data_IF_981320789879
#
_entry.id   IF_981320789879
#
_cell.length_a   1.000
_cell.length_b   1.000
_cell.length_c   1.000
_cell.angle_alpha   90.00
_cell.angle_beta   90.00
_cell.angle_gamma   90.00
#
_symmetry.space_group_name_H-M   'P 1'
#
loop_
_entity.id
_entity.type
_entity.pdbx_description
1 polymer ?
#
# COMPACT_ATOMS: atom_id res chain seq x y z
N UNK A 1 -15.46 -23.06 2.41
CA UNK A 1 -14.72 -22.63 1.12
C UNK A 1 -13.63 -23.37 0.95
N UNK A 2 -13.53 -23.82 -0.41
CA UNK A 2 -12.35 -25.05 -0.37
C UNK A 2 -10.96 -24.73 0.00
N UNK A 3 -10.03 -25.82 0.33
CA UNK A 3 -8.55 -24.63 0.48
C UNK A 3 -8.26 -24.82 -0.42
N UNK A 4 -8.51 -25.34 -2.23
CA UNK A 4 -7.52 -25.43 -2.95
C UNK A 4 -7.79 -24.04 -3.97
N UNK A 5 -9.67 -22.99 -3.67
CA UNK A 5 -9.64 -21.98 -4.10
C UNK A 5 -9.12 -21.11 -3.69
N UNK A 6 -8.89 -20.86 -2.48
CA UNK A 6 -8.14 -19.71 -1.78
C UNK A 6 -6.52 -19.72 -2.28
N UNK A 7 -6.04 -21.11 -2.27
CA UNK A 7 -4.46 -21.06 -3.42
C UNK A 7 -4.26 -20.40 -4.47
N UNK A 8 -5.76 -21.01 -5.16
CA UNK A 8 -5.81 -20.01 -6.71
C UNK A 8 -5.70 -18.76 -6.61
N UNK A 9 -6.76 -18.31 -5.97
CA UNK A 9 -6.60 -16.88 -5.40
C UNK A 9 -5.67 -15.95 -5.20
N UNK A 10 -5.03 -16.61 -4.49
CA UNK A 10 -3.72 -16.33 -3.47
C UNK A 10 -2.54 -16.40 -4.76
N UNK A 11 -2.31 -17.17 -5.67
CA UNK A 11 -1.82 -17.37 -6.31
C UNK A 11 -1.71 -16.26 -7.44
N UNK A 12 -3.25 -15.99 -7.79
CA UNK A 12 -3.15 -14.62 -8.86
C UNK A 12 -3.18 -13.43 -8.22
N UNK A 13 -3.13 -13.20 -6.96
CA UNK A 13 -3.02 -12.05 -5.93
C UNK A 13 -1.17 -11.86 -5.67
N UNK A 14 -0.40 -12.67 -5.75
CA UNK A 14 0.47 -12.71 -5.64
C UNK A 14 1.05 -12.11 -7.03
N UNK A 15 1.14 -13.55 -8.35
CA UNK A 15 1.51 -12.49 -9.38
C UNK A 15 0.45 -11.37 -9.85
N UNK A 16 -0.27 -10.62 -9.38
CA UNK A 16 -0.69 -9.80 -9.49
C UNK A 16 0.35 -8.43 -8.92
N UNK A 17 0.71 -8.60 -7.33
CA UNK A 17 1.44 -7.94 -6.46
C UNK A 17 2.78 -7.50 -7.77
N UNK A 18 3.73 -8.97 -7.88
CA UNK A 18 4.96 -8.97 -8.54
C UNK A 18 4.29 -7.95 -9.84
N UNK A 19 3.65 -8.52 -10.84
CA UNK A 19 3.75 -8.04 -11.87
C UNK A 19 3.73 -6.04 -11.61
N UNK A 20 2.62 -5.35 -11.17
CA UNK A 20 2.22 -4.27 -10.55
C UNK A 20 3.45 -3.83 -10.54
N UNK A 21 4.12 -4.07 -9.29
CA UNK A 21 5.59 -3.77 -8.69
C UNK A 21 6.38 -3.38 -9.41
N UNK A 22 6.87 -4.44 -10.42
CA UNK A 22 8.02 -4.66 -11.39
C UNK A 22 7.23 -3.81 -12.29
N UNK A 23 6.09 -3.45 -12.58
CA UNK A 23 5.96 -2.46 -13.74
C UNK A 23 5.64 -0.97 -13.53
N UNK A 24 5.17 -0.97 -12.28
CA UNK A 24 5.52 0.26 -11.30
C UNK A 24 7.04 0.74 -11.24
N UNK A 25 8.19 -0.06 -11.16
CA UNK A 25 9.01 1.03 -11.02
C UNK A 25 9.45 0.75 -12.38
N UNK A 26 9.29 0.04 -13.39
CA UNK A 26 10.04 0.20 -14.77
C UNK A 26 9.18 1.20 -15.72
N UNK A 27 7.90 1.00 -15.62
CA UNK A 27 7.29 2.14 -16.35
C UNK A 27 6.56 3.15 -15.92
N UNK A 28 6.54 3.25 -14.31
CA UNK A 28 6.37 4.64 -13.66
C UNK A 28 7.82 5.30 -13.08
N UNK A 29 8.55 4.59 -12.08
CA UNK A 29 9.62 5.16 -11.50
C UNK A 29 10.89 5.62 -12.44
N UNK A 30 11.20 5.00 -13.60
CA UNK A 30 12.22 5.37 -14.35
C UNK A 30 11.89 6.42 -15.31
N UNK A 31 10.81 6.65 -15.82
CA UNK A 31 10.49 7.38 -17.01
C UNK A 31 10.50 8.61 -16.26
N UNK A 32 9.69 9.14 -14.73
CA UNK A 32 9.91 10.00 -14.48
C UNK A 32 11.07 10.68 -13.48
N UNK A 33 12.44 9.82 -13.75
CA UNK A 33 12.98 10.12 -12.96
C UNK A 33 14.12 11.44 -13.57
N UNK A 34 13.87 11.72 -14.70
CA UNK A 34 14.15 13.22 -15.29
C UNK A 34 13.47 14.19 -14.52
N UNK A 35 12.26 14.08 -14.61
CA UNK A 35 11.59 14.34 -13.43
C UNK A 35 12.03 15.37 -12.06
N UNK A 36 12.78 14.57 -11.18
CA UNK A 36 13.29 14.89 -10.34
C UNK A 36 14.49 15.63 -10.13
N UNK A 37 15.10 15.88 -11.34
CA UNK A 37 16.16 16.61 -11.56
C UNK A 37 15.75 18.18 -11.76
N UNK A 38 14.78 18.24 -12.78
CA UNK A 38 13.57 19.44 -13.10
C UNK A 38 13.01 20.23 -11.83
N UNK A 39 12.39 19.28 -10.97
CA UNK A 39 11.35 19.79 -9.83
C UNK A 39 11.21 18.36 -8.77
N UNK A 40 11.94 18.47 -8.24
CA UNK A 40 11.79 17.16 -7.21
C UNK A 40 10.09 17.55 -6.44
N UNK A 41 9.86 18.49 -5.91
CA UNK A 41 8.41 18.35 -5.91
C UNK A 41 7.47 17.93 -6.69
N UNK A 42 7.60 18.68 -7.76
CA UNK A 42 6.54 17.53 -8.96
C UNK A 42 6.44 16.45 -9.10
N UNK A 43 8.05 15.40 -9.11
CA UNK A 43 7.98 14.68 -9.50
C UNK A 43 7.53 13.69 -7.75
N UNK A 44 7.79 14.32 -6.49
CA UNK A 44 7.15 13.50 -5.52
C UNK A 44 6.02 13.51 -5.79
N UNK A 45 4.93 14.45 -6.22
CA UNK A 45 3.75 14.95 -6.42
C UNK A 45 3.24 13.66 -6.77
N UNK A 46 3.50 13.47 -7.84
CA UNK A 46 3.58 12.58 -9.06
C UNK A 46 3.33 11.34 -8.47
N UNK A 47 4.21 10.31 -7.95
CA UNK A 47 4.67 9.61 -7.35
C UNK A 47 4.33 9.44 -6.14
N UNK A 48 3.89 10.23 -5.09
CA UNK A 48 2.96 10.03 -3.84
C UNK A 48 1.49 9.64 -4.51
N UNK A 49 0.88 10.15 -5.43
CA UNK A 49 -0.57 10.40 -5.55
C UNK A 49 -0.46 8.33 -6.61
N UNK A 50 0.84 7.97 -6.99
CA UNK A 50 0.56 6.86 -7.90
C UNK A 50 0.78 5.70 -6.81
N UNK A 51 1.16 5.95 -6.49
CA UNK A 51 1.48 5.15 -4.98
C UNK A 51 0.21 4.69 -3.84
N UNK A 52 -0.08 5.54 -3.76
CA UNK A 52 -1.33 5.93 -2.68
C UNK A 52 -2.67 4.94 -3.55
N UNK A 53 -2.63 5.85 -5.17
CA UNK A 53 -3.25 4.61 -5.77
C UNK A 53 -2.97 2.81 -5.70
N UNK A 54 -1.92 3.02 -6.04
CA UNK A 54 -1.63 1.64 -5.53
C UNK A 54 -1.83 0.94 -4.14
N UNK A 55 -1.83 1.63 -3.29
CA UNK A 55 -1.95 1.03 -1.82
C UNK A 55 -3.75 0.74 -2.09
N UNK A 56 -4.01 1.87 -2.29
CA UNK A 56 -5.89 1.38 -2.05
C UNK A 56 -6.36 0.54 -3.34
N UNK A 57 -6.11 0.12 -4.23
CA UNK A 57 -6.02 -0.84 -5.32
C UNK A 57 -5.81 -2.27 -4.32
N UNK A 58 -4.38 -2.50 -3.79
CA UNK A 58 -4.35 -3.91 -2.91
C UNK A 58 -5.04 -3.91 -1.99
N UNK A 59 -5.89 -2.74 -0.80
CA UNK A 59 -6.46 -2.62 0.23
C UNK A 59 -7.91 -3.55 -0.34
N UNK A 60 -8.63 -3.18 -1.04
CA UNK A 60 -9.56 -3.46 -1.69
C UNK A 60 -9.39 -4.82 -2.12
N UNK A 61 -8.43 -5.57 -3.12
CA UNK A 61 -8.03 -6.92 -2.69
C UNK A 61 -7.75 -7.47 -1.96
N UNK A 62 -7.38 -7.17 -0.60
CA UNK A 62 -7.42 -7.99 0.77
C UNK A 62 -8.73 -8.18 1.34
N UNK A 63 -9.70 -7.07 0.98
CA UNK A 63 -10.88 -6.90 1.58
C UNK A 63 -11.47 -7.85 0.62
N UNK A 64 -11.56 -7.91 -0.50
CA UNK A 64 -11.86 -9.27 -1.11
C UNK A 64 -12.05 -10.80 -0.92
N UNK A 65 -10.65 -11.29 -0.20
CA UNK A 65 -10.22 -12.31 0.67
C UNK A 65 -11.05 -12.34 1.34
N UNK A 66 -11.94 -11.21 2.64
CA UNK A 66 -12.71 -11.35 3.51
C UNK A 66 -11.84 -10.90 4.35
N UNK A 67 -10.69 -9.98 4.29
CA UNK A 67 -9.79 -9.56 5.60
C UNK A 67 -10.60 -8.45 6.06
N UNK A 68 -10.54 -8.58 7.43
CA UNK A 68 -11.38 -7.50 8.36
C UNK A 68 -10.30 -6.84 8.77
N UNK A 69 -10.65 -5.02 9.15
CA UNK A 69 -9.36 -4.67 10.25
C UNK A 69 -10.56 -4.62 10.92
N UNK A 70 -9.75 -4.47 12.76
CA UNK A 70 -10.59 -4.18 13.85
C UNK A 70 -9.64 -2.91 14.49
N UNK A 71 -10.03 -2.02 14.31
CA UNK A 71 -8.94 -0.88 15.24
C UNK A 71 -9.49 -0.52 17.26
N UNK A 72 -8.87 -0.79 17.67
CA UNK A 72 -9.07 -0.12 19.10
C UNK A 72 -8.41 0.56 19.70
N UNK A 73 -9.03 2.35 19.66
CA UNK A 73 -8.36 3.05 20.18
C UNK A 73 -9.23 3.99 20.96
N UNK A 74 -8.91 5.11 21.83
CA UNK A 74 -9.10 5.87 22.31
C UNK A 74 -9.54 7.56 21.74
N UNK A 75 -8.02 7.29 20.73
CA UNK A 75 -8.05 8.06 19.86
C UNK A 75 -9.11 8.28 18.43
N UNK A 76 -9.73 9.70 18.19
CA UNK A 76 -10.90 9.75 17.21
C UNK A 76 -10.28 9.88 15.74
N UNK A 77 -9.02 10.63 16.00
CA UNK A 77 -8.59 11.55 15.34
C UNK A 77 -6.83 10.99 14.47
N UNK A 78 -6.86 9.97 13.42
CA UNK A 78 -5.23 8.94 13.82
C UNK A 78 -4.39 10.04 11.91
N UNK A 79 -4.99 11.10 11.65
CA UNK A 79 -4.71 11.48 10.63
C UNK A 79 -3.44 12.71 11.17
N UNK A 80 -3.24 12.81 12.23
CA UNK A 80 -2.12 13.40 12.75
C UNK A 80 -0.50 12.25 12.57
N UNK A 81 0.07 13.37 12.81
CA UNK A 81 1.87 13.56 12.59
C UNK A 81 1.90 12.01 13.62
N UNK A 82 1.90 10.64 13.41
CA UNK A 82 2.33 9.77 14.02
C UNK A 82 3.44 8.90 14.17
N UNK A 83 4.31 8.22 14.94
CA UNK A 83 4.77 6.94 14.82
C UNK A 83 4.34 5.40 15.48
N UNK A 84 4.22 4.99 13.57
CA UNK A 84 3.69 3.50 14.21
C UNK A 84 4.48 2.45 14.32
N UNK A 85 4.38 1.51 15.21
CA UNK A 85 5.37 0.66 15.38
C UNK A 85 4.41 -0.71 15.61
N UNK A 86 4.79 -1.26 13.97
CA UNK A 86 3.82 -2.52 14.23
C UNK A 86 4.72 -4.13 14.51
N UNK A 87 4.33 -5.18 15.17
CA UNK A 87 5.23 -6.26 14.87
C UNK A 87 5.39 -6.95 13.03
N UNK A 88 6.54 -7.21 12.54
CA UNK A 88 6.68 -7.94 11.14
C UNK A 88 6.80 -8.97 10.93
N UNK A 89 6.03 -10.16 11.61
CA UNK A 89 6.07 -11.12 11.84
C UNK A 89 6.00 -12.52 10.63
N UNK A 90 5.57 -11.53 9.64
CA UNK A 90 5.44 -11.84 8.23
C UNK A 90 5.34 -10.94 7.04
N UNK A 91 5.75 -11.22 5.77
CA UNK A 91 5.33 -10.34 4.20
C UNK A 91 4.42 -9.37 4.31
N UNK A 92 3.68 -9.56 4.73
CA UNK A 92 2.07 -9.12 4.35
C UNK A 92 1.80 -8.04 5.52
N UNK A 93 2.45 -8.44 5.99
CA UNK A 93 2.07 -7.62 7.46
C UNK A 93 1.80 -5.84 7.46
N UNK A 94 2.75 -5.23 6.35
CA UNK A 94 2.11 -3.91 5.46
C UNK A 94 1.15 -4.09 4.94
N UNK A 95 0.44 -4.68 4.59
CA UNK A 95 -1.31 -4.67 4.10
C UNK A 95 -2.47 -4.36 5.12
N UNK A 96 -2.39 -4.86 5.99
CA UNK A 96 -2.82 -4.41 7.80
C UNK A 96 -2.73 -2.97 8.04
N UNK A 97 -1.33 -2.31 7.70
CA UNK A 97 -1.25 -1.19 7.96
C UNK A 97 -1.55 -0.03 6.57
N UNK A 98 -1.76 -0.70 5.43
CA UNK A 98 -2.07 0.03 4.24
C UNK A 98 -3.64 -0.21 4.48
N UNK A 99 -4.48 -1.13 5.07
CA UNK A 99 -5.91 -0.91 5.33
C UNK A 99 -6.14 0.18 6.17
N UNK A 100 -5.38 0.56 7.17
CA UNK A 100 -5.37 1.28 8.39
C UNK A 100 -5.81 2.80 7.63
N UNK A 101 -3.90 3.03 6.60
CA UNK A 101 -3.71 3.98 6.09
C UNK A 101 -5.36 4.60 5.34
N UNK A 102 -5.62 3.70 4.15
CA UNK A 102 -6.56 4.31 3.73
C UNK A 102 -7.80 4.86 4.08
N UNK A 103 -8.07 3.79 5.53
CA UNK A 103 -9.54 4.44 6.19
C UNK A 103 -9.09 5.64 7.36
N UNK A 104 -8.15 6.01 7.98
CA UNK A 104 -8.00 6.73 8.69
C UNK A 104 -7.16 7.90 8.49
N UNK A 105 -6.08 7.48 7.46
CA UNK A 105 -5.01 8.62 7.22
C UNK A 105 -5.21 8.84 5.53
N UNK A 106 -3.90 9.65 5.34
CA UNK A 106 -3.85 9.59 3.92
C UNK A 106 -2.62 8.55 3.32
N UNK A 107 -3.30 7.86 2.44
CA UNK A 107 -1.62 6.87 2.11
C UNK A 107 -0.43 7.64 1.50
N UNK A 108 -0.82 9.14 0.72
CA UNK A 108 0.06 9.98 0.24
C UNK A 108 1.03 10.37 1.25
N UNK A 109 0.56 10.61 2.50
CA UNK A 109 1.56 11.03 3.48
C UNK A 109 2.19 10.18 4.33
N UNK A 110 2.46 9.15 3.70
CA UNK A 110 3.39 8.26 4.41
C UNK A 110 4.43 8.08 3.62
N UNK A 111 5.36 8.01 5.21
CA UNK A 111 6.84 8.05 5.00
C UNK A 111 7.48 6.63 5.28
N UNK A 112 7.83 6.06 5.22
CA UNK A 112 8.19 4.72 5.24
C UNK A 112 9.66 4.70 5.45
N UNK A 113 10.36 4.43 6.67
CA UNK A 113 11.58 4.46 7.15
C UNK A 113 12.03 2.86 7.14
N UNK A 114 12.69 2.11 6.39
CA UNK A 114 12.83 1.00 6.90
C UNK A 114 13.92 0.73 7.61
#
# INVERSE_FOLDING_TARGET
>A
MSSTRNKILAFFYVLYISISTFCGFSITLIPLLPLFFISPYLFRRVIDSQVDNWICINVKFIELFGTKLYVYSTEQNFNKSSLIIMNHKNRLDWFYYFIFSCYHQSPRNLKIAL
#
